data_IF_841276017333
#
_entry.id   IF_841276017333
#
_cell.length_a   1.000
_cell.length_b   1.000
_cell.length_c   1.000
_cell.angle_alpha   90.00
_cell.angle_beta   90.00
_cell.angle_gamma   90.00
#
_symmetry.space_group_name_H-M   'P 1'
#
loop_
_entity.id
_entity.type
_entity.pdbx_description
1 polymer ?
#
# COMPACT_ATOMS: atom_id res chain seq x y z
N UNK A 1 14.92 -30.49 40.29
CA UNK A 1 14.21 -30.08 41.86
C UNK A 1 14.85 -31.12 43.06
N UNK A 2 15.39 -29.81 43.66
CA UNK A 2 15.99 -29.61 44.70
C UNK A 2 14.98 -30.39 45.91
N UNK A 3 15.95 -31.99 46.26
CA UNK A 3 15.17 -32.47 47.83
C UNK A 3 16.37 -32.43 48.45
N UNK A 4 16.70 -31.20 49.56
CA UNK A 4 17.32 -31.08 50.48
C UNK A 4 16.95 -32.00 51.63
N UNK A 5 17.49 -33.10 52.36
CA UNK A 5 16.63 -33.24 53.76
C UNK A 5 18.07 -33.18 54.75
N UNK A 6 18.01 -32.51 55.67
CA UNK A 6 18.13 -31.86 56.70
C UNK A 6 18.12 -33.31 57.64
N UNK A 7 19.06 -33.81 58.31
CA UNK A 7 19.23 -34.96 59.16
C UNK A 7 20.25 -34.25 60.19
N UNK A 8 19.32 -33.86 60.78
CA UNK A 8 19.82 -33.53 62.67
C UNK A 8 19.30 -34.37 63.60
N UNK A 9 19.74 -35.22 64.26
CA UNK A 9 19.30 -35.85 64.74
C UNK A 9 20.52 -35.68 66.24
N UNK A 10 20.28 -34.85 67.04
CA UNK A 10 20.16 -34.44 68.90
C UNK A 10 21.72 -35.71 69.42
N UNK A 11 22.36 -34.73 69.85
CA UNK A 11 23.14 -35.06 70.43
C UNK A 11 22.44 -34.41 72.19
N UNK A 12 22.17 -35.82 73.19
CA UNK A 12 21.79 -35.47 74.61
C UNK A 12 21.68 -37.01 75.46
N UNK A 13 22.25 -36.83 76.44
CA UNK A 13 21.83 -37.37 77.23
C UNK A 13 22.62 -38.83 77.79
N UNK A 14 23.01 -38.86 78.75
CA UNK A 14 23.01 -39.83 80.03
C UNK A 14 24.46 -40.88 79.92
N UNK A 15 25.37 -41.22 80.72
CA UNK A 15 25.37 -40.42 82.05
C UNK A 15 26.84 -40.68 82.87
N UNK A 16 27.35 -39.61 83.52
CA UNK A 16 27.74 -40.01 84.24
C UNK A 16 27.34 -41.19 85.06
N UNK A 17 28.11 -42.11 85.96
CA UNK A 17 28.80 -42.77 87.10
C UNK A 17 30.17 -42.41 87.84
N UNK A 18 29.64 -41.54 88.95
CA UNK A 18 30.85 -41.46 89.45
C UNK A 18 30.22 -42.01 91.17
N UNK A 19 30.80 -42.16 91.88
CA UNK A 19 30.10 -43.08 93.37
C UNK A 19 30.72 -44.19 93.29
N UNK A 20 31.90 -45.07 93.70
CA UNK A 20 31.95 -44.75 95.31
C UNK A 20 31.65 -46.02 95.99
N UNK A 21 32.81 -46.38 96.70
CA UNK A 21 32.53 -47.71 97.10
C UNK A 21 34.02 -47.95 97.72
N UNK A 22 34.79 -46.84 99.19
CA UNK A 22 35.44 -47.20 99.90
C UNK A 22 34.39 -47.91 100.85
N UNK A 23 34.48 -49.06 101.47
CA UNK A 23 34.42 -49.86 102.89
C UNK A 23 35.71 -49.65 103.49
N UNK A 24 36.05 -49.02 103.91
CA UNK A 24 36.59 -49.25 105.39
C UNK A 24 36.02 -50.11 106.39
N UNK A 25 36.18 -51.67 106.83
CA UNK A 25 35.87 -51.75 107.94
C UNK A 25 37.21 -52.59 108.68
N UNK A 26 37.82 -51.80 110.05
CA UNK A 26 38.50 -52.04 110.90
C UNK A 26 37.98 -53.26 111.91
N UNK A 27 38.20 -54.42 111.90
CA UNK A 27 38.10 -55.17 113.16
C UNK A 27 39.75 -55.67 113.48
N UNK A 28 39.73 -54.73 114.26
CA UNK A 28 40.89 -55.31 115.66
C UNK A 28 40.27 -56.85 116.37
N UNK A 29 41.06 -58.22 115.56
CA UNK A 29 40.80 -59.13 116.58
C UNK A 29 42.55 -59.13 117.03
N UNK A 30 42.78 -59.15 118.31
CA UNK A 30 44.31 -59.37 118.97
C UNK A 30 43.92 -61.09 119.16
N UNK A 31 44.48 -61.61 118.21
CA UNK A 31 44.99 -62.92 118.27
C UNK A 31 46.71 -63.06 118.73
N UNK A 32 46.21 -63.55 120.07
CA UNK A 32 47.84 -64.34 120.89
C UNK A 32 48.85 -64.68 120.04
N UNK A 33 49.94 -64.49 120.13
CA UNK A 33 51.33 -64.69 119.75
C UNK A 33 51.66 -65.79 120.18
N UNK A 34 51.13 -67.25 119.17
CA UNK A 34 52.23 -68.39 119.38
C UNK A 34 53.08 -68.29 118.40
N UNK A 35 54.48 -68.12 118.79
CA UNK A 35 55.57 -68.25 117.73
C UNK A 35 56.08 -70.13 117.85
N UNK A 36 55.10 -70.15 117.04
CA UNK A 36 55.32 -71.67 116.34
C UNK A 36 56.81 -71.81 115.19
N UNK A 37 57.89 -71.50 116.12
CA UNK A 37 58.95 -72.25 115.35
C UNK A 37 58.64 -73.17 114.13
N UNK A 38 58.69 -72.43 113.09
CA UNK A 38 58.43 -72.93 111.42
C UNK A 38 59.96 -73.68 111.75
N UNK A 39 60.49 -75.13 110.84
CA UNK A 39 62.05 -75.15 110.91
C UNK A 39 62.32 -74.20 109.85
N UNK A 40 63.30 -73.29 109.86
CA UNK A 40 63.77 -72.55 109.29
C UNK A 40 63.82 -72.55 107.32
N UNK A 41 64.10 -74.12 107.38
CA UNK A 41 63.89 -75.27 106.56
C UNK A 41 62.69 -75.03 105.51
N UNK A 42 61.79 -75.06 106.15
CA UNK A 42 60.32 -75.40 105.72
C UNK A 42 59.65 -73.89 105.37
N UNK A 43 60.36 -72.88 105.69
CA UNK A 43 60.15 -71.47 105.79
C UNK A 43 60.19 -71.24 104.65
N UNK A 44 61.92 -71.36 104.26
CA UNK A 44 62.70 -70.93 103.15
C UNK A 44 62.39 -72.03 101.78
N UNK A 45 61.49 -73.12 101.68
CA UNK A 45 60.92 -73.55 100.85
C UNK A 45 59.60 -73.56 100.42
N UNK A 46 59.18 -73.03 101.73
CA UNK A 46 57.84 -71.96 101.38
C UNK A 46 57.89 -70.76 100.64
N UNK A 47 59.28 -69.51 100.84
CA UNK A 47 59.14 -68.86 100.47
C UNK A 47 59.83 -68.53 98.84
N UNK A 48 60.29 -69.97 98.64
CA UNK A 48 60.97 -70.26 97.14
C UNK A 48 60.15 -70.78 96.57
N UNK A 49 59.14 -71.50 96.79
CA UNK A 49 57.47 -72.23 96.33
C UNK A 49 56.62 -70.80 95.76
N UNK A 50 56.63 -69.84 96.88
CA UNK A 50 56.08 -68.51 96.77
C UNK A 50 56.84 -67.59 95.45
N UNK A 51 57.78 -67.29 95.56
CA UNK A 51 58.94 -66.75 94.17
C UNK A 51 58.81 -67.52 92.96
N UNK A 52 58.91 -68.47 92.85
CA UNK A 52 59.01 -69.68 91.68
C UNK A 52 57.42 -69.10 90.96
N UNK A 53 56.45 -68.67 91.89
CA UNK A 53 54.69 -69.20 91.34
C UNK A 53 54.72 -67.48 91.48
N UNK A 54 55.33 -66.56 91.97
CA UNK A 54 55.59 -64.93 91.35
C UNK A 54 56.07 -64.53 90.46
N UNK A 55 57.27 -65.29 89.97
CA UNK A 55 57.73 -65.45 88.62
C UNK A 55 57.26 -65.77 87.51
N UNK A 56 56.73 -67.15 87.49
CA UNK A 56 55.59 -67.91 86.81
C UNK A 56 54.41 -66.88 86.06
N UNK A 57 53.86 -66.48 87.47
CA UNK A 57 52.59 -65.32 87.38
C UNK A 57 52.95 -63.84 86.49
N UNK A 58 54.46 -63.43 86.86
CA UNK A 58 54.96 -62.20 85.88
C UNK A 58 55.16 -62.71 84.39
N UNK A 59 55.76 -63.48 84.62
CA UNK A 59 55.97 -64.14 83.11
C UNK A 59 54.57 -64.39 82.11
N UNK A 60 53.75 -64.74 82.62
CA UNK A 60 52.45 -64.98 82.58
C UNK A 60 51.93 -63.64 82.11
N UNK A 61 52.27 -62.76 83.08
CA UNK A 61 51.39 -61.44 83.01
C UNK A 61 51.92 -60.60 81.53
N UNK A 62 53.22 -60.93 81.64
CA UNK A 62 54.26 -60.50 80.09
C UNK A 62 53.93 -60.91 79.03
N UNK A 63 53.50 -62.28 78.98
CA UNK A 63 52.94 -62.60 77.67
C UNK A 63 51.94 -62.31 77.28
N UNK A 64 50.76 -62.26 78.07
CA UNK A 64 49.57 -61.95 77.89
C UNK A 64 49.41 -60.24 77.61
N UNK A 65 50.09 -59.36 78.15
CA UNK A 65 50.13 -58.10 77.50
C UNK A 65 50.97 -57.69 76.13
N UNK A 66 51.91 -59.20 75.79
CA UNK A 66 52.62 -58.69 74.47
C UNK A 66 51.36 -59.14 73.55
N UNK A 67 50.72 -60.27 73.43
CA UNK A 67 49.68 -60.78 73.22
C UNK A 67 48.32 -59.46 72.85
N UNK A 68 47.74 -58.78 74.25
CA UNK A 68 47.06 -57.75 74.14
C UNK A 68 47.68 -56.98 72.71
N UNK A 69 48.95 -56.88 72.93
CA UNK A 69 49.94 -55.26 72.30
C UNK A 69 49.61 -56.19 70.76
N UNK A 70 49.84 -57.38 70.69
CA UNK A 70 49.91 -57.79 68.86
C UNK A 70 48.30 -57.98 68.05
N UNK A 71 47.01 -57.68 69.36
CA UNK A 71 45.95 -58.15 69.01
C UNK A 71 45.16 -56.63 68.75
N UNK A 72 45.85 -55.43 69.47
CA UNK A 72 45.54 -53.99 69.45
C UNK A 72 46.22 -54.12 68.16
N UNK A 73 47.65 -53.80 67.78
CA UNK A 73 47.73 -53.60 66.43
C UNK A 73 46.86 -53.84 65.10
N UNK A 74 46.49 -55.49 65.74
CA UNK A 74 45.65 -56.41 64.31
C UNK A 74 44.42 -55.51 64.45
N UNK A 75 43.79 -54.90 65.33
CA UNK A 75 42.62 -54.19 65.38
C UNK A 75 42.92 -53.04 64.70
N UNK A 76 43.81 -52.55 64.61
CA UNK A 76 44.23 -51.21 63.80
C UNK A 76 44.45 -50.96 62.99
N UNK A 77 45.07 -51.66 62.39
CA UNK A 77 45.34 -52.42 60.79
C UNK A 77 44.08 -52.74 60.49
N UNK A 78 42.87 -53.63 60.79
CA UNK A 78 41.36 -53.75 60.36
C UNK A 78 41.07 -52.40 60.53
N UNK A 79 40.62 -51.58 61.22
CA UNK A 79 40.22 -50.18 61.08
C UNK A 79 40.87 -49.64 59.98
N UNK A 80 41.93 -49.53 59.42
CA UNK A 80 42.65 -48.75 58.68
C UNK A 80 42.15 -49.33 57.57
N UNK A 81 41.99 -51.25 57.27
CA UNK A 81 41.43 -50.95 55.94
C UNK A 81 39.58 -51.18 55.72
N UNK A 82 39.23 -50.86 57.32
CA UNK A 82 37.91 -50.68 56.56
C UNK A 82 37.82 -49.34 56.35
N UNK A 83 38.41 -48.39 56.95
CA UNK A 83 37.98 -47.22 56.81
C UNK A 83 38.72 -46.88 54.86
N UNK A 84 39.66 -47.77 54.22
CA UNK A 84 39.81 -47.72 52.81
C UNK A 84 38.77 -48.68 51.79
N UNK A 85 38.01 -49.29 52.63
CA UNK A 85 37.10 -50.24 52.02
C UNK A 85 35.76 -48.98 51.97
N UNK A 86 35.40 -48.29 52.94
CA UNK A 86 34.54 -47.42 52.96
C UNK A 86 34.77 -45.96 51.85
N UNK A 87 35.74 -46.10 51.53
CA UNK A 87 36.65 -44.65 50.68
C UNK A 87 36.65 -45.20 49.50
N UNK A 88 36.86 -46.53 49.22
CA UNK A 88 36.33 -47.41 47.80
C UNK A 88 34.87 -47.90 47.78
N UNK A 89 34.10 -47.37 48.38
CA UNK A 89 32.62 -47.41 48.17
C UNK A 89 32.02 -46.53 47.77
N UNK A 90 32.50 -44.96 48.39
CA UNK A 90 32.33 -44.13 47.98
C UNK A 90 33.26 -43.56 46.54
N UNK A 91 34.20 -43.84 46.23
CA UNK A 91 34.75 -43.77 44.98
C UNK A 91 33.69 -44.61 43.46
N UNK A 92 33.50 -46.06 44.04
CA UNK A 92 32.41 -46.80 43.39
C UNK A 92 31.65 -46.24 43.16
N UNK A 93 30.56 -45.73 44.32
CA UNK A 93 29.33 -44.87 44.11
C UNK A 93 29.82 -43.91 42.49
N UNK A 94 30.13 -42.76 43.04
CA UNK A 94 31.07 -41.21 42.42
C UNK A 94 31.23 -42.19 40.95
N UNK A 95 31.98 -42.97 40.54
CA UNK A 95 32.28 -43.65 39.32
C UNK A 95 30.88 -43.91 38.51
N UNK A 96 29.86 -44.80 39.18
CA UNK A 96 28.93 -45.13 38.70
C UNK A 96 27.57 -43.80 38.68
N UNK A 97 27.74 -43.22 39.14
CA UNK A 97 26.94 -41.85 38.73
C UNK A 97 27.65 -41.07 37.84
N UNK A 98 28.66 -41.02 37.72
CA UNK A 98 29.30 -40.18 35.90
C UNK A 98 29.09 -41.21 35.25
N UNK A 99 29.25 -42.20 35.05
CA UNK A 99 29.02 -42.93 34.39
C UNK A 99 27.23 -42.87 33.63
N UNK A 100 26.26 -42.99 34.68
CA UNK A 100 24.99 -42.20 34.06
C UNK A 100 24.82 -41.12 33.81
N UNK A 101 25.33 -40.21 34.07
CA UNK A 101 25.66 -39.06 33.50
C UNK A 101 26.03 -38.76 31.78
N UNK A 102 27.08 -39.47 31.77
CA UNK A 102 28.08 -40.17 30.54
C UNK A 102 26.74 -40.63 29.53
N UNK A 103 26.31 -41.42 30.02
CA UNK A 103 25.23 -42.31 29.39
C UNK A 103 23.42 -41.53 28.70
N UNK A 104 23.68 -40.34 29.96
CA UNK A 104 22.41 -39.65 29.54
C UNK A 104 22.47 -38.43 28.68
N UNK A 105 23.67 -38.17 28.70
CA UNK A 105 24.73 -37.21 27.79
C UNK A 105 24.51 -37.56 26.27
N UNK A 106 24.94 -38.66 26.39
CA UNK A 106 24.90 -39.52 25.02
C UNK A 106 23.80 -39.80 24.04
N UNK A 107 22.87 -40.28 25.04
CA UNK A 107 21.26 -40.09 24.94
C UNK A 107 20.77 -39.00 24.01
N UNK A 108 21.30 -37.47 25.24
CA UNK A 108 20.67 -36.40 24.52
C UNK A 108 21.23 -36.14 23.29
N UNK A 109 22.73 -36.02 23.14
CA UNK A 109 23.65 -35.98 21.52
C UNK A 109 22.78 -36.91 20.51
N UNK A 110 22.65 -38.00 21.01
CA UNK A 110 21.63 -38.98 19.72
C UNK A 110 20.34 -38.50 19.33
N UNK A 111 19.48 -38.12 20.39
CA UNK A 111 18.30 -37.62 20.27
C UNK A 111 18.44 -36.04 19.15
N UNK A 112 19.48 -35.56 19.67
CA UNK A 112 19.37 -33.97 19.08
C UNK A 112 20.06 -34.13 17.66
N UNK A 113 21.34 -35.24 17.33
CA UNK A 113 21.25 -35.58 15.97
C UNK A 113 20.57 -36.14 15.33
N UNK A 114 19.30 -36.75 15.79
CA UNK A 114 18.50 -37.51 14.63
C UNK A 114 17.51 -36.32 14.39
N UNK A 115 17.41 -35.83 15.40
CA UNK A 115 16.42 -34.41 14.93
C UNK A 115 17.28 -33.40 14.18
N UNK A 116 18.45 -32.88 14.29
CA UNK A 116 19.21 -32.41 13.16
C UNK A 116 18.94 -32.83 11.64
N UNK A 117 19.20 -34.23 11.74
CA UNK A 117 19.27 -35.05 10.76
C UNK A 117 18.22 -35.02 9.89
N UNK A 118 16.77 -34.70 10.48
CA UNK A 118 15.56 -35.14 10.38
C UNK A 118 14.87 -33.46 9.38
N UNK A 119 15.62 -32.54 10.39
CA UNK A 119 15.35 -31.07 9.91
C UNK A 119 15.82 -30.98 8.44
N UNK A 120 17.30 -31.15 8.36
CA UNK A 120 18.24 -31.55 6.87
C UNK A 120 17.10 -32.57 6.18
N UNK A 121 16.42 -32.81 6.08
CA UNK A 121 15.78 -34.38 4.90
C UNK A 121 14.56 -33.06 4.73
N UNK A 122 13.83 -32.61 5.55
CA UNK A 122 12.95 -32.04 5.90
C UNK A 122 13.04 -30.51 4.98
N UNK A 123 14.30 -30.17 5.28
CA UNK A 123 14.75 -28.65 4.24
C UNK A 123 15.12 -28.97 2.99
N UNK A 124 15.98 -30.43 2.65
CA UNK A 124 16.08 -30.13 1.30
C UNK A 124 14.61 -30.58 0.69
N UNK A 125 13.94 -31.93 1.40
CA UNK A 125 12.84 -31.86 0.71
C UNK A 125 12.03 -30.95 0.08
N UNK A 126 11.54 -29.93 1.06
CA UNK A 126 11.08 -28.56 0.66
C UNK A 126 11.78 -27.45 -0.25
N UNK A 127 12.93 -27.50 -0.32
CA UNK A 127 13.82 -26.78 -1.33
C UNK A 127 13.78 -27.78 -2.71
N UNK A 128 13.52 -29.24 -3.11
CA UNK A 128 13.31 -30.23 -3.81
C UNK A 128 12.00 -29.75 -4.56
N UNK A 129 11.06 -29.74 -4.20
CA UNK A 129 9.36 -29.45 -3.80
C UNK A 129 9.68 -27.81 -4.53
N UNK A 130 9.97 -27.32 -4.18
CA UNK A 130 10.23 -25.38 -4.49
C UNK A 130 10.40 -25.45 -5.95
N UNK A 131 12.26 -26.19 -6.09
CA UNK A 131 12.45 -26.28 -7.56
C UNK A 131 11.74 -26.86 -8.78
N UNK A 132 11.30 -28.14 -8.10
CA UNK A 132 9.89 -29.05 -8.91
C UNK A 132 9.05 -27.72 -9.49
N UNK A 133 7.97 -27.36 -8.79
CA UNK A 133 7.33 -26.42 -9.05
C UNK A 133 7.97 -25.37 -10.13
N UNK A 134 9.06 -24.65 -9.64
CA UNK A 134 9.43 -23.56 -10.48
C UNK A 134 9.97 -24.01 -11.75
N UNK A 135 10.42 -25.33 -12.18
CA UNK A 135 10.09 -26.18 -13.18
C UNK A 135 9.44 -25.99 -14.11
N UNK A 136 8.51 -27.12 -13.50
CA UNK A 136 7.07 -27.02 -13.74
C UNK A 136 6.90 -25.73 -14.38
N UNK A 137 6.74 -24.13 -13.65
CA UNK A 137 6.10 -23.36 -14.51
C UNK A 137 6.89 -22.76 -15.59
N UNK A 138 8.48 -22.75 -15.49
CA UNK A 138 9.07 -22.19 -16.74
C UNK A 138 9.01 -23.28 -17.90
N UNK A 139 8.63 -24.39 -17.73
CA UNK A 139 8.48 -24.92 -18.31
C UNK A 139 6.94 -24.74 -19.38
N UNK A 140 6.15 -24.75 -18.54
CA UNK A 140 4.80 -23.70 -19.20
C UNK A 140 4.47 -22.81 -19.60
N UNK A 141 5.72 -21.62 -19.41
CA UNK A 141 6.02 -20.61 -19.95
C UNK A 141 6.72 -20.45 -21.06
N UNK A 142 7.54 -21.40 -21.55
CA UNK A 142 8.38 -21.57 -22.46
C UNK A 142 7.52 -22.05 -23.82
N UNK A 143 6.86 -22.90 -23.31
CA UNK A 143 5.53 -23.85 -24.25
C UNK A 143 4.85 -22.47 -24.82
N UNK A 144 4.18 -22.30 -23.93
CA UNK A 144 3.45 -20.79 -24.40
C UNK A 144 3.88 -19.69 -24.93
N UNK A 145 5.39 -19.41 -25.22
CA UNK A 145 6.11 -18.25 -25.89
C UNK A 145 6.25 -18.81 -27.21
N UNK A 146 6.90 -20.61 -27.38
CA UNK A 146 6.37 -21.02 -28.48
C UNK A 146 5.52 -20.85 -29.23
N UNK A 147 4.84 -21.79 -28.91
CA UNK A 147 3.07 -21.15 -29.43
C UNK A 147 2.86 -19.73 -30.05
N UNK A 148 3.37 -18.56 -29.06
CA UNK A 148 3.09 -17.49 -29.83
C UNK A 148 4.17 -16.56 -30.48
N UNK A 149 5.35 -17.22 -30.47
CA UNK A 149 6.63 -17.50 -31.93
C UNK A 149 5.82 -18.10 -33.03
N UNK A 150 5.35 -19.68 -33.36
CA UNK A 150 4.96 -19.82 -34.14
C UNK A 150 3.80 -18.87 -34.73
N UNK A 151 2.44 -18.39 -33.99
CA UNK A 151 1.59 -17.56 -34.22
C UNK A 151 1.93 -16.60 -35.33
N UNK A 152 2.86 -15.81 -34.47
CA UNK A 152 3.79 -14.29 -35.16
C UNK A 152 4.46 -14.71 -36.36
N UNK A 153 5.26 -15.91 -36.14
CA UNK A 153 6.08 -16.57 -37.80
C UNK A 153 5.09 -17.22 -38.96
N UNK A 154 3.62 -17.21 -38.36
CA UNK A 154 2.70 -17.63 -39.42
C UNK A 154 2.50 -16.05 -40.06
N UNK A 155 1.90 -15.72 -38.83
CA UNK A 155 1.17 -14.13 -39.42
C UNK A 155 1.75 -13.54 -40.34
N UNK A 156 3.90 -13.24 -40.03
CA UNK A 156 4.80 -13.04 -40.83
C UNK A 156 4.59 -13.44 -42.37
N UNK A 157 4.52 -14.62 -42.01
CA UNK A 157 4.24 -15.42 -43.09
C UNK A 157 3.56 -15.14 -44.63
N UNK A 158 1.88 -14.74 -43.87
CA UNK A 158 1.38 -14.06 -44.81
C UNK A 158 1.34 -13.07 -44.78
N UNK A 159 1.83 -11.94 -44.24
CA UNK A 159 2.46 -10.55 -44.74
C UNK A 159 3.61 -10.83 -45.93
N UNK A 160 4.49 -11.51 -45.76
CA UNK A 160 5.54 -11.13 -46.86
C UNK A 160 5.14 -12.30 -48.06
N UNK A 161 3.72 -12.41 -47.76
CA UNK A 161 3.35 -13.22 -49.47
C UNK A 161 3.45 -12.65 -50.33
N UNK A 162 4.24 -13.08 -51.32
CA UNK A 162 4.94 -11.71 -52.61
C UNK A 162 3.56 -11.08 -53.46
N UNK A 163 2.52 -11.82 -53.24
CA UNK A 163 0.94 -10.62 -53.86
C UNK A 163 1.00 -9.52 -52.67
N UNK A 164 1.16 -10.03 -51.34
CA UNK A 164 0.42 -9.28 -50.35
C UNK A 164 1.51 -7.82 -50.50
N UNK A 165 3.19 -8.24 -50.19
CA UNK A 165 3.90 -7.26 -50.91
C UNK A 165 3.72 -6.37 -52.16
N UNK A 166 3.47 -6.86 -53.36
CA UNK A 166 2.98 -6.10 -54.31
C UNK A 166 1.98 -5.52 -54.23
N UNK A 167 1.10 -5.95 -53.28
CA UNK A 167 -0.22 -5.14 -53.38
C UNK A 167 -0.11 -3.75 -52.49
N UNK A 168 1.21 -4.06 -51.42
CA UNK A 168 1.20 -2.85 -50.48
C UNK A 168 2.08 -1.88 -51.38
N UNK A 169 2.98 -2.09 -52.14
CA UNK A 169 3.80 -1.96 -52.95
C UNK A 169 2.96 -0.70 -54.33
N UNK A 170 1.87 -1.31 -54.09
CA UNK A 170 0.96 -1.19 -55.35
C UNK A 170 0.36 0.43 -54.60
N UNK A 171 -0.42 0.44 -53.46
CA UNK A 171 -1.15 1.26 -52.93
C UNK A 171 -0.40 2.33 -52.16
N UNK A 172 0.40 1.79 -52.29
CA UNK A 172 2.12 3.06 -51.61
C UNK A 172 2.02 4.09 -53.24
N UNK A 173 1.87 3.20 -53.90
CA UNK A 173 2.32 3.98 -55.15
C UNK A 173 1.43 4.80 -55.79
N UNK A 174 0.08 4.24 -55.54
CA UNK A 174 -1.35 4.99 -55.31
C UNK A 174 -1.79 5.91 -54.38
N UNK A 175 -1.12 6.03 -53.30
CA UNK A 175 -1.11 7.29 -52.06
C UNK A 175 0.09 8.13 -52.54
N UNK A 176 0.83 8.24 -52.87
CA UNK A 176 1.47 9.08 -53.59
C UNK A 176 1.33 9.97 -54.83
N UNK A 177 0.82 8.83 -55.81
CA UNK A 177 -0.02 9.81 -56.94
C UNK A 177 -1.21 10.27 -56.44
N UNK A 178 -1.91 10.38 -55.39
CA UNK A 178 -3.07 11.01 -55.25
C UNK A 178 -2.50 11.92 -54.34
N UNK A 179 -1.65 12.10 -53.68
CA UNK A 179 -1.79 13.36 -52.95
C UNK A 179 -0.58 14.19 -53.89
N UNK A 180 -0.10 13.81 -54.86
CA UNK A 180 0.21 14.80 -55.77
C UNK A 180 -1.01 14.95 -56.73
N UNK A 181 -1.99 14.76 -56.86
CA UNK A 181 -3.11 15.14 -57.41
C UNK A 181 -3.90 16.07 -56.88
N UNK A 182 -3.71 15.90 -55.27
CA UNK A 182 -4.98 16.92 -54.22
C UNK A 182 -3.64 17.99 -54.33
N UNK A 183 -2.39 17.80 -54.11
CA UNK A 183 -1.70 19.21 -53.62
C UNK A 183 -1.50 20.08 -55.13
N UNK A 184 -1.59 19.34 -56.42
CA UNK A 184 -2.24 19.93 -57.61
C UNK A 184 -3.38 20.81 -57.57
N UNK A 185 -4.51 20.27 -57.42
CA UNK A 185 -5.78 20.97 -56.80
C UNK A 185 -5.81 21.71 -56.04
N UNK A 186 -4.86 21.77 -55.01
CA UNK A 186 -4.97 22.84 -53.90
C UNK A 186 -4.23 24.10 -54.25
N UNK A 187 -3.64 23.88 -55.27
CA UNK A 187 -2.68 25.21 -55.95
C UNK A 187 -3.46 25.78 -56.83
N UNK A 188 -4.17 24.61 -57.94
CA UNK A 188 -5.38 25.52 -58.70
C UNK A 188 -6.56 25.83 -58.43
N UNK A 189 -7.13 25.78 -57.14
CA UNK A 189 -8.04 26.62 -55.76
C UNK A 189 -7.15 27.89 -55.61
N UNK A 190 -6.40 27.91 -54.97
CA UNK A 190 -5.70 28.90 -54.42
C UNK A 190 -5.88 30.01 -55.78
N UNK A 191 -4.86 29.39 -57.04
CA UNK A 191 -4.64 30.39 -57.93
C UNK A 191 -6.41 30.67 -58.53
N UNK A 192 -7.19 30.02 -58.60
CA UNK A 192 -8.12 30.92 -58.73
C UNK A 192 -9.08 31.51 -57.67
N UNK A 193 -8.77 31.48 -56.54
CA UNK A 193 -9.64 32.24 -55.37
C UNK A 193 -8.48 33.74 -55.79
N UNK A 194 -7.36 33.62 -56.00
CA UNK A 194 -6.72 34.82 -56.36
C UNK A 194 -7.00 35.80 -57.69
N UNK A 195 -7.43 34.57 -58.77
CA UNK A 195 -8.16 35.42 -59.89
C UNK A 195 -9.15 36.26 -59.55
N UNK A 196 -10.37 35.42 -58.88
CA UNK A 196 -11.68 35.77 -58.43
C UNK A 196 -11.40 37.11 -57.37
N UNK A 197 -10.44 36.97 -56.61
CA UNK A 197 -10.16 38.24 -55.76
C UNK A 197 -9.75 39.45 -56.44
N UNK A 198 -9.09 39.19 -57.85
CA UNK A 198 -7.95 40.47 -58.49
C UNK A 198 -9.76 40.78 -59.19
N UNK A 199 -10.15 40.20 -60.09
CA UNK A 199 -11.33 40.61 -60.63
C UNK A 199 -12.21 41.44 -60.28
N UNK A 200 -12.63 41.12 -58.90
CA UNK A 200 -13.90 41.61 -57.69
C UNK A 200 -12.89 42.77 -57.55
N UNK A 201 -11.68 43.26 -56.90
CA UNK A 201 -11.20 44.33 -56.95
C UNK A 201 -10.89 45.61 -58.00
N UNK A 202 -11.00 45.09 -59.24
CA UNK A 202 -10.89 45.82 -60.55
C UNK A 202 -12.47 46.09 -60.91
N UNK A 203 -13.59 45.54 -61.08
CA UNK A 203 -15.11 45.73 -60.77
C UNK A 203 -15.27 46.75 -59.79
N UNK A 204 -14.95 46.56 -58.46
CA UNK A 204 -15.11 47.72 -57.72
C UNK A 204 -14.51 48.52 -57.88
N UNK A 205 -12.86 49.09 -58.47
CA UNK A 205 -12.29 50.40 -58.34
C UNK A 205 -12.90 51.07 -59.52
N UNK A 206 -13.43 50.14 -60.73
CA UNK A 206 -14.40 50.95 -61.82
C UNK A 206 -15.44 51.57 -61.40
N UNK A 207 -16.15 50.82 -60.65
CA UNK A 207 -17.92 51.15 -59.86
C UNK A 207 -17.19 52.25 -59.11
N UNK A 208 -16.42 52.47 -58.32
CA UNK A 208 -16.08 53.80 -57.74
C UNK A 208 -15.54 54.72 -58.62
N UNK A 209 -14.90 54.62 -59.18
CA UNK A 209 -14.72 55.99 -60.84
C UNK A 209 -15.73 56.44 -61.36
N UNK A 210 -16.88 55.50 -61.72
CA UNK A 210 -18.13 55.78 -62.22
C UNK A 210 -19.15 56.58 -61.08
N UNK A 211 -19.05 56.23 -59.90
CA UNK A 211 -19.73 56.60 -58.68
C UNK A 211 -18.71 58.01 -58.60
N UNK A 212 -17.66 58.26 -58.82
CA UNK A 212 -16.79 59.74 -58.52
C UNK A 212 -17.32 60.66 -59.72
N UNK A 213 -17.57 60.18 -61.07
CA UNK A 213 -17.86 60.99 -61.63
C UNK A 213 -19.20 61.68 -62.07
N UNK A 214 -19.99 60.80 -61.41
CA UNK A 214 -20.96 61.19 -61.18
C UNK A 214 -21.47 61.97 -59.91
N UNK A 215 -20.56 61.78 -58.97
CA UNK A 215 -20.97 62.77 -58.03
C UNK A 215 -20.15 64.00 -58.31
N UNK A 216 -19.59 64.22 -58.97
CA UNK A 216 -18.46 65.60 -59.45
C UNK A 216 -19.57 66.42 -60.83
N UNK A 217 -20.55 65.49 -61.25
CA UNK A 217 -21.42 66.13 -62.30
C UNK A 217 -22.69 66.71 -61.20
N UNK A 218 -22.78 65.98 -60.17
CA UNK A 218 -24.30 65.82 -59.24
C UNK A 218 -23.39 67.51 -58.78
N UNK A 219 -22.45 67.23 -57.93
CA UNK A 219 -22.01 68.86 -57.34
C UNK A 219 -21.80 69.86 -58.08
N UNK A 220 -21.79 69.93 -59.26
CA UNK A 220 -21.25 70.90 -60.27
C UNK A 220 -22.89 71.71 -60.94
N UNK A 221 -23.93 70.16 -61.00
CA UNK A 221 -25.37 70.58 -60.81
C UNK A 221 -25.64 71.67 -59.81
N UNK A 222 -25.66 71.08 -58.63
CA UNK A 222 -26.06 71.74 -57.49
C UNK A 222 -25.21 73.02 -57.00
N UNK A 223 -24.45 72.96 -57.67
CA UNK A 223 -23.75 74.33 -57.68
C UNK A 223 -24.09 75.45 -58.35
N UNK A 224 -25.02 74.93 -59.69
CA UNK A 224 -25.20 76.07 -60.39
C UNK A 224 -26.96 75.66 -60.23
N UNK A 225 -27.50 75.24 -59.81
CA UNK A 225 -29.19 75.45 -59.14
C UNK A 225 -28.87 76.23 -58.09
N UNK A 226 -27.54 76.07 -57.18
CA UNK A 226 -27.82 77.04 -55.88
C UNK A 226 -27.47 78.73 -56.06
N UNK A 227 -26.38 78.63 -57.46
CA UNK A 227 -26.20 79.99 -57.85
C UNK A 227 -28.03 80.68 -58.31
N UNK A 228 -28.92 80.17 -59.20
CA UNK A 228 -29.59 79.80 -59.88
C UNK A 228 -30.88 80.36 -58.48
N UNK A 229 -31.33 79.81 -57.29
CA UNK A 229 -31.85 79.75 -55.78
C UNK A 229 -30.66 81.21 -55.35
N UNK A 230 -29.79 81.65 -55.48
CA UNK A 230 -29.42 82.99 -54.74
C UNK A 230 -30.00 84.00 -55.56
N UNK A 231 -30.09 83.70 -56.86
CA UNK A 231 -30.37 85.01 -57.89
C UNK A 231 -31.67 85.12 -57.96
N UNK A 232 -32.84 84.31 -57.63
CA UNK A 232 -34.34 83.69 -57.20
C UNK A 232 -34.64 84.69 -56.61
N UNK A 233 -33.88 84.23 -54.93
CA UNK A 233 -34.01 84.49 -53.94
C UNK A 233 -33.43 86.24 -53.61
N UNK A 234 -33.03 86.86 -54.30
CA UNK A 234 -32.32 88.13 -54.54
C UNK A 234 -33.61 89.09 -55.34
N UNK A 235 -34.95 88.62 -56.14
CA UNK A 235 -35.38 88.97 -56.39
C UNK A 235 -36.80 88.94 -56.06
N UNK A 236 -37.00 88.16 -54.70
CA UNK A 236 -38.89 88.17 -54.04
C UNK A 236 -38.82 89.07 -52.61
N UNK A 237 -39.62 90.08 -52.67
CA UNK A 237 -40.57 90.49 -52.10
C UNK A 237 -40.96 89.97 -50.86
N UNK A 238 -40.90 90.39 -49.21
CA UNK A 238 -40.95 89.72 -48.13
C UNK A 238 -42.52 88.70 -48.12
N UNK A 239 -42.33 87.38 -47.90
CA UNK A 239 -43.76 87.00 -47.58
C UNK A 239 -44.09 87.26 -46.51
N UNK A 240 -45.98 86.90 -46.99
CA UNK A 240 -46.64 87.46 -45.81
C UNK A 240 -47.56 85.97 -46.04
N UNK A 241 -47.51 85.10 -44.43
CA UNK A 241 -48.58 84.70 -43.54
C UNK A 241 -48.25 84.58 -42.84
N UNK A 242 -49.23 84.56 -41.40
CA UNK A 242 -48.70 84.14 -40.13
C UNK A 242 -49.70 82.69 -39.91
N UNK A 243 -49.15 81.23 -39.14
CA UNK A 243 -49.25 80.82 -38.59
C UNK A 243 -50.08 81.15 -37.05
N UNK A 244 -51.27 80.65 -37.23
CA UNK A 244 -52.10 80.69 -36.08
C UNK A 244 -51.65 80.36 -34.66
N UNK A 245 -51.38 81.32 -33.74
CA UNK A 245 -50.48 81.36 -32.57
C UNK A 245 -51.40 80.24 -32.02
N UNK A 246 -52.30 79.94 -31.92
CA UNK A 246 -53.11 79.19 -31.14
C UNK A 246 -52.64 77.56 -31.22
N UNK A 247 -52.83 77.21 -32.81
CA UNK A 247 -52.11 76.15 -33.41
C UNK A 247 -50.97 75.79 -32.75
N UNK A 248 -49.75 76.57 -32.77
CA UNK A 248 -48.30 76.10 -32.58
C UNK A 248 -48.39 76.23 -30.92
N UNK A 249 -49.26 76.69 -30.09
CA UNK A 249 -49.43 76.10 -28.72
C UNK A 249 -50.05 75.10 -28.27
N UNK A 250 -51.31 74.56 -29.47
CA UNK A 250 -51.78 72.99 -29.15
C UNK A 250 -50.70 72.13 -29.45
N UNK A 251 -49.99 72.14 -30.52
CA UNK A 251 -49.24 71.45 -31.34
C UNK A 251 -47.81 70.68 -29.99
N UNK A 252 -47.26 72.08 -29.54
CA UNK A 252 -46.35 72.03 -28.87
C UNK A 252 -46.62 71.34 -27.10
N UNK A 253 -47.96 71.64 -26.58
CA UNK A 253 -48.52 71.13 -25.65
C UNK A 253 -48.83 69.95 -26.04
N UNK A 254 -49.27 69.03 -27.32
CA UNK A 254 -49.28 67.57 -27.65
C UNK A 254 -48.38 67.21 -27.60
N UNK A 255 -46.95 67.45 -28.31
CA UNK A 255 -45.77 66.82 -28.45
C UNK A 255 -44.94 66.88 -26.84
N UNK A 256 -45.19 67.82 -26.06
CA UNK A 256 -44.78 67.64 -24.61
C UNK A 256 -45.05 66.61 -23.75
N UNK A 257 -46.76 66.10 -23.95
CA UNK A 257 -47.22 64.91 -23.61
C UNK A 257 -46.96 63.85 -24.08
N UNK A 258 -46.70 63.44 -25.43
CA UNK A 258 -45.96 62.25 -26.26
C UNK A 258 -44.86 62.40 -25.65
N UNK A 259 -44.01 63.37 -25.68
CA UNK A 259 -42.62 62.74 -25.23
C UNK A 259 -42.44 62.23 -23.38
N UNK A 260 -43.16 62.91 -22.60
CA UNK A 260 -43.58 62.72 -21.51
C UNK A 260 -44.38 60.57 -21.04
N UNK A 261 -45.03 60.87 -21.81
CA UNK A 261 -45.39 59.08 -22.56
C UNK A 261 -44.37 57.94 -22.91
N UNK A 262 -43.92 58.75 -23.69
CA UNK A 262 -42.39 57.85 -24.52
C UNK A 262 -41.15 57.48 -23.39
N UNK A 263 -41.39 58.28 -22.10
CA UNK A 263 -40.18 58.71 -21.14
C UNK A 263 -40.58 57.58 -20.20
N UNK A 264 -41.64 57.73 -20.06
CA UNK A 264 -42.40 56.74 -18.81
C UNK A 264 -42.71 55.24 -19.27
N UNK A 265 -42.96 54.72 -20.72
CA UNK A 265 -42.68 53.73 -21.28
C UNK A 265 -40.94 53.02 -21.23
N UNK A 266 -39.79 53.67 -21.78
CA UNK A 266 -38.89 53.61 -21.40
C UNK A 266 -38.38 53.39 -19.72
N UNK A 267 -39.29 53.89 -19.25
CA UNK A 267 -38.90 53.79 -17.30
C UNK A 267 -39.32 52.19 -17.09
N UNK A 268 -40.40 52.00 -17.82
CA UNK A 268 -41.26 50.85 -17.40
C UNK A 268 -40.38 49.54 -18.08
N UNK A 269 -39.86 50.11 -19.23
CA UNK A 269 -39.00 48.92 -19.98
C UNK A 269 -37.89 48.40 -19.28
N UNK A 270 -37.01 49.67 -18.54
CA UNK A 270 -36.27 49.55 -17.85
C UNK A 270 -36.23 49.00 -16.33
N UNK A 271 -37.35 48.64 -15.94
CA UNK A 271 -37.19 48.09 -14.83
C UNK A 271 -37.48 46.61 -15.02
N UNK A 272 -36.33 45.66 -14.66
CA UNK A 272 -35.70 44.34 -14.69
C UNK A 272 -37.29 43.90 -14.26
N UNK A 273 -38.13 43.01 -15.77
CA UNK A 273 -39.00 41.78 -14.94
C UNK A 273 -38.38 41.35 -13.81
N UNK A 274 -38.76 41.14 -12.61
CA UNK A 274 -37.85 39.99 -11.90
C UNK A 274 -38.65 38.63 -11.85
N UNK A 275 -38.23 38.26 -12.18
CA UNK A 275 -38.75 36.46 -12.75
C UNK A 275 -38.48 35.98 -11.44
N UNK A 276 -39.16 34.95 -11.27
CA UNK A 276 -39.32 34.52 -9.91
C UNK A 276 -38.17 33.82 -9.73
N UNK A 277 -37.23 33.28 -8.82
CA UNK A 277 -35.98 32.60 -8.52
C UNK A 277 -35.78 31.38 -8.21
N UNK A 278 -37.47 30.50 -8.57
CA UNK A 278 -37.35 29.42 -7.71
C UNK A 278 -37.18 28.64 -8.97
N UNK A 279 -36.92 28.74 -10.01
CA UNK A 279 -37.42 28.08 -11.69
C UNK A 279 -36.09 28.02 -11.73
N UNK A 280 -34.85 28.24 -11.70
CA UNK A 280 -33.96 28.94 -12.80
C UNK A 280 -32.55 28.04 -11.65
N UNK A 281 -32.53 26.43 -11.80
CA UNK A 281 -31.56 25.78 -11.61
C UNK A 281 -30.07 25.91 -12.03
N UNK A 282 -28.93 26.24 -11.10
CA UNK A 282 -27.61 26.21 -11.38
C UNK A 282 -26.85 25.77 -12.33
N UNK A 283 -26.04 25.89 -13.28
CA UNK A 283 -25.12 24.43 -13.74
C UNK A 283 -24.97 23.32 -12.96
N UNK A 284 -24.28 23.50 -11.66
CA UNK A 284 -24.10 22.46 -10.66
C UNK A 284 -25.89 22.01 -10.92
N UNK A 285 -26.57 22.29 -10.31
CA UNK A 285 -28.10 21.70 -10.15
C UNK A 285 -28.46 20.86 -11.94
N UNK A 286 -28.13 21.46 -12.55
CA UNK A 286 -28.12 20.76 -14.09
C UNK A 286 -27.31 19.29 -14.33
N UNK A 287 -26.03 19.49 -14.20
CA UNK A 287 -25.20 18.58 -14.04
C UNK A 287 -25.64 17.39 -13.26
N UNK A 288 -26.25 17.67 -11.69
CA UNK A 288 -26.43 17.11 -11.13
C UNK A 288 -27.74 16.15 -11.15
N UNK A 289 -28.37 17.23 -11.59
CA UNK A 289 -30.35 16.16 -11.99
C UNK A 289 -29.65 15.73 -13.57
N UNK A 290 -29.17 15.69 -14.78
CA UNK A 290 -28.58 15.11 -15.95
C UNK A 290 -27.70 13.58 -15.62
N UNK A 291 -26.78 13.56 -14.20
CA UNK A 291 -26.05 12.41 -13.83
C UNK A 291 -27.14 11.59 -12.91
N UNK A 292 -28.17 12.50 -12.22
CA UNK A 292 -29.14 11.52 -11.46
C UNK A 292 -30.17 10.67 -12.24
N UNK A 293 -29.96 11.16 -13.95
CA UNK A 293 -30.92 10.54 -14.79
C UNK A 293 -30.14 9.66 -15.41
N UNK A 294 -29.36 9.34 -15.35
CA UNK A 294 -28.00 8.54 -15.43
C UNK A 294 -27.47 8.86 -17.46
N UNK A 295 -27.89 10.27 -17.44
CA UNK A 295 -27.82 10.39 -18.72
C UNK A 295 -26.16 10.96 -19.44
N UNK A 296 -25.36 11.33 -18.14
CA UNK A 296 -23.81 11.20 -17.90
C UNK A 296 -23.79 9.84 -17.69
N UNK A 297 -22.28 9.54 -18.78
CA UNK A 297 -21.76 8.44 -18.43
C UNK A 297 -22.57 6.96 -19.20
N UNK A 298 -23.36 6.94 -19.59
CA UNK A 298 -24.28 5.83 -20.52
C UNK A 298 -24.30 5.61 -21.98
N UNK A 299 -23.69 4.50 -22.24
CA UNK A 299 -23.36 5.02 -23.70
C UNK A 299 -25.11 4.45 -23.89
N UNK A 300 -25.56 5.60 -24.55
CA UNK A 300 -27.42 5.75 -25.42
C UNK A 300 -27.68 4.14 -25.56
N UNK A 301 -28.58 3.91 -25.37
CA UNK A 301 -29.54 2.50 -25.36
C UNK A 301 -29.65 2.83 -26.77
N UNK A 302 -30.37 1.68 -27.40
CA UNK A 302 -30.78 1.94 -28.67
C UNK A 302 -32.27 2.48 -28.96
N UNK A 303 -32.79 2.62 -28.04
CA UNK A 303 -34.27 2.27 -27.77
C UNK A 303 -34.16 4.28 -27.17
N UNK A 304 -33.46 4.61 -26.68
CA UNK A 304 -33.30 6.29 -26.26
C UNK A 304 -32.79 6.97 -27.64
N UNK A 305 -31.87 6.58 -28.25
CA UNK A 305 -31.64 7.08 -29.94
C UNK A 305 -33.09 7.13 -30.62
N UNK A 306 -33.46 6.42 -30.66
CA UNK A 306 -35.06 6.33 -31.24
C UNK A 306 -35.92 6.75 -31.15
N UNK A 307 -36.10 6.85 -29.96
CA UNK A 307 -37.46 7.94 -29.18
C UNK A 307 -36.43 9.42 -29.08
N UNK A 308 -35.15 9.95 -29.51
CA UNK A 308 -34.58 11.39 -29.43
C UNK A 308 -34.78 11.74 -30.96
N UNK A 309 -35.18 11.21 -32.14
CA UNK A 309 -35.34 11.34 -33.69
C UNK A 309 -37.26 11.36 -33.43
N UNK A 310 -37.25 12.71 -33.76
CA UNK A 310 -38.57 13.19 -33.87
C UNK A 310 -39.16 13.90 -33.03
N UNK A 311 -39.25 15.07 -33.08
CA UNK A 311 -39.73 16.37 -32.64
C UNK A 311 -39.08 17.55 -33.05
N UNK A 312 -40.11 18.78 -33.51
CA UNK A 312 -40.06 19.41 -34.60
C UNK A 312 -38.97 20.34 -34.54
N UNK A 313 -37.89 21.17 -33.52
CA UNK A 313 -37.33 22.10 -33.86
C UNK A 313 -35.73 21.74 -33.48
N UNK A 314 -35.16 20.94 -34.19
CA UNK A 314 -33.85 20.66 -34.55
C UNK A 314 -33.61 20.35 -35.88
N UNK A 315 -32.78 21.51 -36.31
CA UNK A 315 -32.24 21.74 -37.52
C UNK A 315 -31.07 20.23 -37.58
N UNK A 316 -30.71 19.51 -37.81
CA UNK A 316 -29.76 18.55 -37.87
C UNK A 316 -28.84 18.80 -38.83
N UNK A 317 -27.58 19.58 -38.95
CA UNK A 317 -26.90 19.37 -40.01
C UNK A 317 -26.21 18.28 -39.84
N UNK A 318 -26.33 17.23 -40.09
CA UNK A 318 -25.39 15.79 -40.56
C UNK A 318 -24.55 16.20 -40.94
N UNK A 319 -23.01 16.15 -41.05
CA UNK A 319 -21.75 16.05 -42.07
C UNK A 319 -21.66 14.64 -42.04
N UNK A 320 -21.99 13.68 -42.69
CA UNK A 320 -21.46 12.31 -42.71
C UNK A 320 -19.35 12.42 -43.01
N UNK A 321 -18.74 12.59 -42.09
CA UNK A 321 -17.41 12.19 -42.45
C UNK A 321 -17.06 10.86 -42.32
N UNK A 322 -16.73 10.12 -43.00
CA UNK A 322 -15.99 8.76 -42.62
C UNK A 322 -15.16 8.68 -41.38
N UNK A 323 -15.29 7.44 -40.90
CA UNK A 323 -15.17 7.01 -39.29
C UNK A 323 -15.28 8.13 -38.57
N UNK A 324 -16.71 7.67 -37.80
CA UNK A 324 -17.00 8.73 -36.29
C UNK A 324 -18.26 9.23 -36.72
N UNK A 325 -19.44 8.99 -36.08
CA UNK A 325 -20.64 9.46 -36.15
C UNK A 325 -20.68 10.94 -35.49
N UNK A 326 -20.13 11.66 -35.91
CA UNK A 326 -20.04 13.43 -35.52
C UNK A 326 -21.46 13.97 -35.43
N UNK A 327 -21.98 14.10 -34.61
CA UNK A 327 -23.37 15.17 -34.63
C UNK A 327 -23.40 16.40 -33.68
N UNK A 328 -23.64 17.67 -34.25
CA UNK A 328 -23.90 18.91 -33.08
C UNK A 328 -24.96 19.23 -32.67
N UNK A 329 -25.38 19.15 -31.81
CA UNK A 329 -26.80 19.97 -31.61
C UNK A 329 -26.80 21.13 -30.92
N UNK A 330 -27.52 21.87 -31.73
CA UNK A 330 -27.81 23.62 -31.45
C UNK A 330 -29.23 23.66 -30.72
N UNK A 331 -29.38 24.09 -29.52
CA UNK A 331 -30.67 24.23 -28.56
C UNK A 331 -30.63 26.00 -28.52
N UNK A 332 -31.69 26.21 -29.05
CA UNK A 332 -32.25 28.02 -29.21
C UNK A 332 -33.24 27.85 -28.14
N UNK A 333 -33.95 27.13 -27.39
CA UNK A 333 -35.39 27.44 -26.65
C UNK A 333 -35.03 27.83 -25.36
N UNK A 334 -34.27 27.25 -24.80
CA UNK A 334 -34.39 27.76 -23.56
C UNK A 334 -33.59 28.14 -22.10
N UNK A 335 -32.41 29.17 -22.82
CA UNK A 335 -30.98 29.27 -22.91
C UNK A 335 -30.82 30.69 -23.28
N UNK A 336 -30.51 32.16 -22.85
CA UNK A 336 -30.40 33.43 -23.34
C UNK A 336 -29.48 32.99 -24.57
N UNK A 337 -28.77 32.39 -24.91
CA UNK A 337 -27.43 32.38 -25.83
C UNK A 337 -27.33 31.06 -26.55
N UNK A 338 -27.09 30.69 -27.83
CA UNK A 338 -27.22 30.13 -28.66
C UNK A 338 -26.54 28.62 -27.64
N UNK A 339 -26.47 27.17 -27.90
CA UNK A 339 -26.21 26.29 -26.30
C UNK A 339 -25.47 25.28 -28.20
N UNK A 340 -24.36 25.17 -28.40
CA UNK A 340 -23.73 24.07 -28.60
C UNK A 340 -23.12 22.58 -27.71
N UNK A 341 -24.08 21.43 -28.34
CA UNK A 341 -23.33 20.31 -27.83
C UNK A 341 -22.75 19.59 -28.48
N UNK A 342 -21.18 18.92 -28.96
CA UNK A 342 -20.69 18.20 -29.89
C UNK A 342 -20.39 17.14 -29.41
N UNK A 343 -20.86 15.51 -30.51
CA UNK A 343 -20.61 14.73 -29.55
C UNK A 343 -20.28 13.77 -30.75
N UNK A 344 -18.70 12.58 -30.28
CA UNK A 344 -18.39 11.79 -31.08
C UNK A 344 -18.42 10.12 -30.67
N UNK A 345 -18.64 9.89 -31.87
CA UNK A 345 -19.10 8.31 -31.41
C UNK A 345 -20.62 8.58 -30.16
N UNK A 346 -21.47 9.00 -29.67
CA UNK A 346 -22.67 9.32 -29.13
C UNK A 346 -22.19 9.56 -27.67
N UNK A 347 -21.04 9.88 -27.62
CA UNK A 347 -20.22 10.65 -26.43
C UNK A 347 -20.11 12.05 -26.08
N UNK A 348 -20.78 12.52 -25.38
CA UNK A 348 -20.72 14.50 -25.18
C UNK A 348 -19.30 14.66 -25.28
N UNK A 349 -18.53 15.56 -25.79
CA UNK A 349 -16.91 15.46 -25.51
C UNK A 349 -17.10 17.18 -25.43
N UNK A 350 -17.40 18.14 -25.91
CA UNK A 350 -17.51 19.57 -25.36
C UNK A 350 -19.13 20.74 -25.27
N UNK A 351 -19.69 20.83 -24.26
CA UNK A 351 -20.50 22.07 -24.38
C UNK A 351 -20.09 23.38 -24.00
N UNK A 352 -20.43 24.21 -25.33
CA UNK A 352 -19.91 25.46 -25.25
C UNK A 352 -20.99 26.31 -25.60
N UNK A 353 -21.30 27.70 -25.02
CA UNK A 353 -22.08 28.52 -24.94
C UNK A 353 -21.39 29.85 -25.83
N UNK A 354 -21.74 30.61 -26.60
CA UNK A 354 -21.49 32.31 -27.00
C UNK A 354 -22.06 33.03 -25.54
N UNK A 355 -21.07 33.95 -24.87
CA UNK A 355 -21.45 34.96 -23.88
C UNK A 355 -22.36 35.94 -24.04
#
# INVERSE_FOLDING_TARGET
MCGCSDFQFSEEDLGKMNEGKKSSETDKDENKNTEAMIPKALHDDLLSGQEARYQELNLALQKTQGELQSTREDHEKLLAELAKLEDMKLALAATQEERNRIMAEAENYKKTSLAAKSAQSASSSQSIQQLTASNTQLSQELLASTQRVEKLELSVSRIQNPANMLKIRQLTLEKEFLSRQVAGHEEKIKELQTSVSITKNQENLNTIRQLKSQNSSLTQSLARSEKRLKEQQALRPKPVNPVDPNLVKQLKSQNAKLSSQLDKLRKQVAKPVAVPKDNLKTLAEWKQWLTSQGLMNVKPTPAQLAKSVGKPHDKANQVASGDGDEAIFIWNALVKAPLEIRTIDGKIETISYQK
#
